data_IF_827550975912
#
_entry.id   IF_827550975912
#
_cell.length_a   1.000
_cell.length_b   1.000
_cell.length_c   1.000
_cell.angle_alpha   90.00
_cell.angle_beta   90.00
_cell.angle_gamma   90.00
#
_symmetry.space_group_name_H-M   'P 1'
#
loop_
_entity.id
_entity.type
_entity.pdbx_description
1 polymer ?
#
# COMPACT_ATOMS: atom_id res chain seq x y z
N UNK A 1 16.84 2.25 -5.98
CA UNK A 1 17.83 3.59 -5.74
C UNK A 1 16.55 4.13 -4.79
N UNK A 2 16.60 3.82 -3.33
CA UNK A 2 15.57 4.83 -2.74
C UNK A 2 16.41 6.09 -2.20
N UNK A 3 15.86 7.02 -2.75
CA UNK A 3 16.47 8.42 -2.37
C UNK A 3 15.30 8.70 -1.05
N UNK A 4 16.09 8.73 0.15
CA UNK A 4 15.67 9.55 1.63
C UNK A 4 15.42 10.60 1.34
N UNK A 5 14.82 11.47 1.39
CA UNK A 5 14.20 12.95 1.52
C UNK A 5 13.85 13.19 2.64
N UNK A 6 14.67 13.70 3.39
CA UNK A 6 14.01 14.56 4.89
C UNK A 6 12.82 15.73 4.49
N UNK A 7 12.07 15.81 4.57
CA UNK A 7 11.03 17.04 4.11
C UNK A 7 11.31 17.77 5.39
N UNK A 8 11.51 18.85 5.31
CA UNK A 8 11.30 19.65 6.72
C UNK A 8 9.36 20.02 6.61
N UNK A 9 9.05 20.49 8.46
CA UNK A 9 7.45 20.56 8.15
C UNK A 9 7.04 21.96 6.84
N UNK A 10 7.68 22.68 6.87
CA UNK A 10 7.49 23.84 5.77
C UNK A 10 7.03 23.49 3.85
N UNK A 11 8.04 22.64 3.66
CA UNK A 11 8.32 21.49 2.74
C UNK A 11 6.60 21.19 2.70
N UNK A 12 5.81 20.38 3.65
CA UNK A 12 4.68 19.92 3.78
C UNK A 12 3.25 20.26 3.38
N UNK A 13 3.55 21.30 3.76
CA UNK A 13 2.51 22.63 3.98
C UNK A 13 1.87 22.99 2.45
N UNK A 14 2.93 22.83 2.02
CA UNK A 14 2.47 22.72 0.21
C UNK A 14 2.48 21.26 -0.66
N UNK A 15 1.42 20.47 -0.77
CA UNK A 15 1.35 19.27 -2.15
C UNK A 15 2.64 19.34 -2.92
N UNK A 16 1.33 20.78 -3.80
CA UNK A 16 2.35 20.51 -5.40
C UNK A 16 3.25 21.33 -5.55
N UNK A 17 3.69 22.33 -4.39
CA UNK A 17 4.98 22.89 -4.29
C UNK A 17 6.39 21.91 -4.34
N UNK A 18 5.72 20.78 -3.05
CA UNK A 18 6.32 19.52 -2.67
C UNK A 18 7.06 18.69 -4.37
N UNK A 19 5.90 18.23 -4.68
CA UNK A 19 6.00 17.65 -5.69
C UNK A 19 6.30 18.06 -7.04
N UNK A 20 6.72 19.16 -7.24
CA UNK A 20 7.38 20.14 -8.41
C UNK A 20 8.84 19.78 -7.50
N UNK A 21 9.54 20.63 -6.77
CA UNK A 21 10.65 20.40 -6.06
C UNK A 21 11.19 18.86 -6.04
N UNK A 22 10.36 18.08 -5.56
CA UNK A 22 10.77 16.80 -5.69
C UNK A 22 11.21 16.12 -7.08
N UNK A 23 10.22 16.24 -8.44
CA UNK A 23 10.43 15.78 -9.81
C UNK A 23 11.82 16.80 -9.83
N UNK A 24 11.68 17.92 -9.94
CA UNK A 24 13.02 18.57 -10.28
C UNK A 24 14.27 18.44 -9.96
N UNK A 25 14.29 17.37 -8.51
CA UNK A 25 15.32 16.76 -8.05
C UNK A 25 15.75 15.35 -8.31
N UNK A 26 14.92 14.94 -7.76
CA UNK A 26 14.82 13.12 -7.81
C UNK A 26 13.94 12.38 -8.10
N UNK A 27 12.70 12.95 -8.51
CA UNK A 27 11.48 11.80 -8.59
C UNK A 27 11.18 11.78 -10.54
N UNK A 28 11.84 11.64 -11.20
CA UNK A 28 11.86 11.74 -12.57
C UNK A 28 13.17 10.82 -12.95
N UNK A 29 13.91 10.50 -12.06
CA UNK A 29 14.80 9.61 -12.41
C UNK A 29 14.78 8.33 -11.97
N UNK A 30 13.58 7.73 -10.52
CA UNK A 30 13.76 6.65 -9.79
C UNK A 30 12.62 5.87 -9.83
N UNK A 31 11.08 6.79 -10.56
CA UNK A 31 9.81 6.12 -10.45
C UNK A 31 8.97 6.10 -9.44
N UNK A 32 9.92 6.20 -8.41
CA UNK A 32 9.09 6.77 -6.74
C UNK A 32 10.15 7.54 -5.96
N UNK A 33 9.17 8.10 -5.29
CA UNK A 33 10.04 8.95 -4.10
C UNK A 33 8.97 8.51 -2.64
N UNK A 34 9.80 7.55 -1.25
CA UNK A 34 9.87 7.76 0.11
C UNK A 34 9.45 9.09 0.50
N UNK A 35 8.60 9.65 0.87
CA UNK A 35 8.22 10.31 1.85
C UNK A 35 8.26 10.11 3.67
N UNK A 36 8.74 10.17 4.62
CA UNK A 36 8.35 10.53 5.76
C UNK A 36 7.82 11.72 6.35
N UNK A 37 7.15 12.17 6.77
CA UNK A 37 6.36 13.50 7.23
C UNK A 37 6.81 13.21 9.06
N UNK A 38 7.61 14.42 9.69
CA UNK A 38 7.76 14.58 10.65
C UNK A 38 6.11 14.72 12.02
N UNK A 39 4.85 14.89 10.90
CA UNK A 39 3.69 14.77 12.31
C UNK A 39 3.45 12.96 12.73
N UNK A 40 3.07 13.31 14.09
CA UNK A 40 2.05 12.24 14.49
C UNK A 40 1.58 12.04 13.60
N UNK A 41 1.20 10.48 13.53
CA UNK A 41 0.25 9.85 13.15
C UNK A 41 -0.78 10.30 13.99
N UNK A 42 -2.49 10.52 13.46
CA UNK A 42 -3.42 10.92 14.56
C UNK A 42 -3.51 9.71 15.67
N UNK A 43 -2.84 9.66 17.13
CA UNK A 43 -3.16 8.71 17.43
C UNK A 43 -4.57 8.07 18.25
N UNK A 44 -5.82 8.26 17.20
CA UNK A 44 -6.75 8.32 17.38
C UNK A 44 -7.01 7.56 16.19
N UNK A 45 -6.21 6.56 15.77
CA UNK A 45 -6.62 5.24 14.81
C UNK A 45 -7.30 4.18 15.36
N UNK A 46 -8.73 4.22 15.35
CA UNK A 46 -9.69 3.31 15.86
C UNK A 46 -10.55 2.78 14.29
N UNK A 47 -9.84 1.93 13.95
CA UNK A 47 -10.49 1.91 12.26
C UNK A 47 -11.82 1.68 12.92
N UNK A 48 -12.69 2.88 12.27
CA UNK A 48 -14.71 2.45 12.65
C UNK A 48 -14.74 1.01 11.63
N UNK A 49 -13.69 0.05 11.05
CA UNK A 49 -14.23 -1.19 10.19
C UNK A 49 -14.45 -2.30 11.16
N UNK A 50 -13.98 -2.22 12.21
CA UNK A 50 -13.79 -3.65 13.07
C UNK A 50 -14.83 -4.50 12.70
N UNK A 51 -16.28 -3.87 12.69
CA UNK A 51 -17.55 -4.45 12.72
C UNK A 51 -17.81 -4.55 11.10
N UNK A 52 -17.39 -3.95 10.17
CA UNK A 52 -18.21 -3.57 8.92
C UNK A 52 -17.78 -5.16 7.87
N UNK A 53 -18.99 -5.39 7.28
CA UNK A 53 -18.66 -6.07 6.05
C UNK A 53 -17.57 -5.25 4.75
N UNK A 54 -16.96 -6.26 4.52
CA UNK A 54 -15.78 -5.94 3.85
C UNK A 54 -15.79 -6.98 2.53
N UNK A 55 -15.53 -6.35 1.39
CA UNK A 55 -15.52 -7.58 -0.06
C UNK A 55 -14.10 -7.75 0.42
N UNK A 56 -13.19 -9.30 0.88
CA UNK A 56 -12.33 -9.91 0.70
C UNK A 56 -11.56 -10.35 -0.78
N UNK A 57 -10.76 -10.03 -1.23
CA UNK A 57 -10.46 -10.51 -2.73
C UNK A 57 -9.63 -11.48 -2.55
N UNK A 58 -9.53 -12.53 -2.71
CA UNK A 58 -8.63 -13.76 -3.18
C UNK A 58 -7.73 -13.84 -4.18
N UNK A 59 -6.33 -13.21 -4.01
CA UNK A 59 -5.31 -13.19 -5.58
C UNK A 59 -5.39 -14.99 -6.00
N UNK A 60 -5.60 -15.58 -6.93
CA UNK A 60 -5.08 -16.81 -7.87
C UNK A 60 -3.34 -15.76 -8.52
N UNK A 61 -2.71 -17.21 -8.46
CA UNK A 61 -1.57 -16.69 -9.49
C UNK A 61 -1.62 -18.19 -10.32
N UNK A 62 -1.15 -17.90 -11.54
CA UNK A 62 -0.82 -19.26 -12.57
C UNK A 62 0.85 -18.70 -13.02
N UNK A 63 1.33 -20.34 -12.21
CA UNK A 63 3.13 -20.55 -12.55
C UNK A 63 3.17 -20.96 -13.90
N UNK A 64 3.60 -19.44 -14.75
CA UNK A 64 4.13 -19.70 -15.68
C UNK A 64 5.72 -20.72 -15.92
N UNK A 65 6.62 -20.47 -15.24
CA UNK A 65 8.37 -21.21 -14.78
C UNK A 65 8.70 -20.49 -13.21
N UNK A 66 9.59 -21.26 -12.49
CA UNK A 66 10.10 -20.88 -11.30
C UNK A 66 10.35 -19.78 -11.03
N UNK A 67 9.95 -18.57 -10.57
CA UNK A 67 10.22 -17.08 -10.23
C UNK A 67 9.16 -15.89 -11.38
N UNK A 68 8.19 -16.82 -12.19
CA UNK A 68 7.69 -15.96 -13.14
C UNK A 68 6.30 -16.52 -13.11
N UNK A 69 5.14 -15.65 -12.53
CA UNK A 69 3.81 -15.92 -12.05
C UNK A 69 2.92 -14.97 -12.77
N UNK A 70 1.63 -15.57 -13.24
CA UNK A 70 0.55 -14.38 -14.14
C UNK A 70 -0.57 -14.74 -12.75
N UNK A 71 -0.65 -13.37 -12.39
CA UNK A 71 -2.06 -13.42 -11.81
C UNK A 71 -2.98 -13.52 -12.57
N UNK A 72 -3.76 -14.23 -11.76
CA UNK A 72 -5.55 -14.85 -12.27
C UNK A 72 -6.39 -13.83 -11.68
N UNK A 73 -7.55 -14.37 -12.05
CA UNK A 73 -9.17 -13.36 -11.36
C UNK A 73 -9.04 -13.97 -9.97
N UNK A 74 -9.78 -12.36 -9.53
CA UNK A 74 -10.27 -12.34 -7.73
C UNK A 74 -11.00 -13.02 -7.58
N UNK A 75 -11.16 -14.13 -6.70
CA UNK A 75 -12.52 -14.77 -6.01
C UNK A 75 -13.24 -13.62 -5.12
N UNK A 76 -14.12 -12.82 -5.17
CA UNK A 76 -14.48 -12.28 -3.74
C UNK A 76 -15.47 -13.05 -3.00
N UNK A 77 -15.35 -12.91 -2.01
CA UNK A 77 -16.30 -13.00 -0.80
C UNK A 77 -16.63 -11.74 0.37
N UNK A 78 -17.37 -12.34 1.02
CA UNK A 78 -17.90 -11.36 1.99
C UNK A 78 -17.58 -11.62 3.30
N UNK A 79 -16.65 -10.86 4.35
CA UNK A 79 -16.40 -10.98 5.45
C UNK A 79 -16.06 -9.79 6.27
N UNK A 80 -16.04 -10.11 7.97
CA UNK A 80 -15.88 -9.01 8.54
C UNK A 80 -14.08 -8.18 8.72
N UNK A 81 -14.29 -6.91 9.17
CA UNK A 81 -12.70 -6.56 9.29
C UNK A 81 -11.92 -7.41 10.02
N UNK A 82 -12.83 -7.46 11.35
CA UNK A 82 -11.50 -7.93 12.18
C UNK A 82 -11.55 -9.34 12.00
N UNK A 83 -12.32 -10.23 11.34
CA UNK A 83 -12.11 -12.23 11.44
C UNK A 83 -10.56 -11.45 10.10
N UNK A 84 -10.67 -10.94 9.24
CA UNK A 84 -9.94 -10.48 8.02
C UNK A 84 -8.25 -10.02 9.19
N UNK A 85 -8.56 -9.25 9.89
CA UNK A 85 -7.63 -8.54 10.43
C UNK A 85 -6.78 -9.76 11.29
N UNK A 86 -7.49 -10.34 11.93
CA UNK A 86 -6.86 -12.22 12.72
C UNK A 86 -6.04 -12.87 12.07
N UNK A 87 -7.34 -13.52 10.98
CA UNK A 87 -6.16 -14.12 9.73
C UNK A 87 -5.01 -13.86 9.42
N UNK A 88 -4.70 -12.44 8.98
CA UNK A 88 -3.42 -11.67 8.87
C UNK A 88 -2.97 -11.81 9.65
N UNK A 89 -3.39 -11.30 10.87
CA UNK A 89 -2.13 -11.23 11.87
C UNK A 89 -1.30 -12.90 11.93
N UNK A 90 -2.27 -13.96 12.14
CA UNK A 90 -1.90 -15.32 12.37
C UNK A 90 -1.36 -15.36 11.00
N UNK A 91 -1.21 -15.33 10.02
CA UNK A 91 -0.20 -15.64 8.88
C UNK A 91 0.98 -14.80 8.96
N UNK A 92 1.10 -13.50 9.50
CA UNK A 92 1.99 -12.89 9.75
C UNK A 92 3.23 -13.46 10.55
N UNK A 93 2.69 -13.94 12.20
CA UNK A 93 3.11 -14.37 12.81
C UNK A 93 3.85 -16.17 12.42
N UNK A 94 3.25 -16.43 11.28
CA UNK A 94 3.65 -17.98 10.97
C UNK A 94 4.42 -17.90 10.10
N UNK A 95 4.34 -16.37 9.32
CA UNK A 95 5.52 -16.40 7.54
C UNK A 95 6.47 -15.47 8.06
N UNK A 96 6.56 -14.29 9.21
CA UNK A 96 7.59 -13.33 9.43
C UNK A 96 9.01 -14.04 9.75
N UNK A 97 9.96 -14.51 8.70
CA UNK A 97 10.99 -14.22 8.83
C UNK A 97 11.85 -12.81 8.46
N UNK A 98 12.02 -12.00 9.42
CA UNK A 98 12.26 -10.61 9.03
C UNK A 98 14.02 -10.47 8.12
N UNK A 99 13.30 -10.26 7.05
CA UNK A 99 14.30 -10.39 5.97
C UNK A 99 14.51 -8.65 5.70
N UNK A 100 16.38 -8.32 6.03
CA UNK A 100 16.70 -7.15 5.92
C UNK A 100 16.63 -7.38 3.90
N UNK A 101 16.06 -6.26 3.45
CA UNK A 101 15.86 -6.21 2.05
C UNK A 101 17.53 -6.15 1.63
N UNK A 102 18.12 -5.07 2.42
CA UNK A 102 19.63 -4.71 1.83
C UNK A 102 20.79 -5.75 2.27
N UNK A 103 20.85 -6.54 3.20
CA UNK A 103 21.78 -7.50 3.74
C UNK A 103 21.19 -8.54 3.64
N UNK A 104 20.35 -9.46 3.04
CA UNK A 104 19.76 -10.73 2.73
C UNK A 104 19.97 -10.96 1.58
N UNK A 105 21.30 -11.14 1.20
CA UNK A 105 21.40 -11.78 -0.13
C UNK A 105 20.97 -13.25 -0.76
N UNK A 106 19.66 -13.99 0.26
CA UNK A 106 19.06 -15.02 -0.23
C UNK A 106 17.66 -14.63 0.12
N UNK A 107 17.03 -13.50 0.66
CA UNK A 107 15.71 -12.69 0.40
C UNK A 107 14.93 -13.48 -1.13
N UNK A 108 15.33 -12.79 -2.14
CA UNK A 108 14.73 -13.38 -3.54
C UNK A 108 14.23 -14.92 -3.18
N UNK A 109 15.72 -15.77 -2.65
CA UNK A 109 15.46 -16.83 -2.69
C UNK A 109 14.36 -17.78 -2.34
N UNK A 110 14.15 -17.11 -0.45
CA UNK A 110 13.02 -17.26 0.40
C UNK A 110 11.50 -16.72 -0.47
N UNK A 111 11.43 -15.79 -0.63
CA UNK A 111 10.41 -15.31 -1.76
C UNK A 111 10.07 -16.12 -2.38
N UNK A 112 11.03 -16.09 -3.60
CA UNK A 112 10.84 -17.46 -4.26
C UNK A 112 10.33 -19.33 -3.91
N UNK A 113 10.71 -19.47 -2.63
CA UNK A 113 10.59 -20.96 -2.14
C UNK A 113 9.25 -20.38 -1.19
N UNK A 114 8.73 -19.04 -0.99
CA UNK A 114 7.28 -18.96 -0.67
C UNK A 114 6.14 -19.21 -1.64
N UNK A 115 6.63 -18.51 -2.69
CA UNK A 115 5.64 -18.34 -4.19
C UNK A 115 5.66 -19.81 -4.82
N UNK A 116 6.25 -20.66 -4.47
CA UNK A 116 6.23 -21.70 -4.54
C UNK A 116 5.13 -23.05 -4.17
N UNK A 117 5.65 -23.27 -2.52
CA UNK A 117 5.12 -23.25 -1.82
C UNK A 117 3.68 -22.91 -1.52
N UNK A 118 3.15 -21.72 -1.82
CA UNK A 118 1.24 -21.47 -1.93
C UNK A 118 1.10 -21.73 -3.22
N UNK A 119 1.96 -21.86 -4.53
CA UNK A 119 1.77 -22.39 -5.68
C UNK A 119 1.30 -23.84 -5.45
N UNK A 120 1.88 -24.79 -4.36
CA UNK A 120 1.44 -26.26 -4.64
C UNK A 120 0.25 -26.22 -3.50
N UNK A 121 0.33 -25.24 -2.26
CA UNK A 121 -0.76 -25.46 -1.47
C UNK A 121 -2.10 -24.65 -2.05
N UNK A 122 -2.27 -23.91 -2.79
CA UNK A 122 -3.07 -22.89 -3.55
C UNK A 122 -3.45 -21.71 -2.13
N UNK A 123 -2.84 -21.74 -1.11
CA UNK A 123 -2.68 -20.63 0.01
C UNK A 123 -2.75 -19.57 -0.39
N UNK A 124 -3.45 -19.06 -1.32
CA UNK A 124 -3.32 -17.85 -1.83
C UNK A 124 -3.72 -16.48 -1.03
N UNK A 125 -2.79 -15.09 -1.27
CA UNK A 125 -3.21 -14.21 -0.51
C UNK A 125 -4.57 -13.71 -0.50
N UNK A 126 -5.06 -13.00 0.45
CA UNK A 126 -6.46 -12.51 0.53
C UNK A 126 -6.06 -10.99 0.58
N UNK A 127 -6.89 -9.60 0.18
CA UNK A 127 -6.71 -8.51 0.07
C UNK A 127 -8.08 -7.91 0.14
N UNK A 128 -7.94 -6.70 0.74
CA UNK A 128 -9.25 -5.71 0.60
C UNK A 128 -8.49 -4.64 -0.10
N UNK A 129 -9.20 -4.48 -1.31
CA UNK A 129 -8.88 -3.32 -2.40
C UNK A 129 -10.33 -2.53 -2.71
N UNK A 130 -10.05 -1.27 -2.77
CA UNK A 130 -10.91 -0.51 -3.54
C UNK A 130 -12.18 -0.49 -2.02
N UNK A 131 -12.13 -0.69 -1.04
CA UNK A 131 -12.77 -0.50 -0.06
C UNK A 131 -13.57 1.20 0.30
N UNK A 132 -14.32 0.87 -0.28
CA UNK A 132 -14.63 2.64 -0.52
C UNK A 132 -15.52 2.96 0.44
N UNK A 133 -14.75 3.52 1.46
CA UNK A 133 -15.89 3.54 2.87
C UNK A 133 -15.31 5.09 3.81
N UNK A 134 -14.65 6.03 2.27
CA UNK A 134 -14.52 7.01 2.29
C UNK A 134 -13.16 7.47 3.31
N UNK A 135 -12.57 8.64 4.00
CA UNK A 135 -11.44 9.13 4.39
C UNK A 135 -11.20 8.38 5.88
N UNK A 136 -9.68 8.22 5.84
CA UNK A 136 -9.11 7.82 7.45
C UNK A 136 -8.84 8.66 8.33
N UNK A 137 -8.65 9.74 7.16
CA UNK A 137 -8.29 11.10 7.89
C UNK A 137 -9.30 11.84 8.92
N UNK A 138 -8.86 12.27 9.90
CA UNK A 138 -9.59 12.89 11.58
C UNK A 138 -10.34 13.66 10.56
N UNK A 139 -11.67 13.66 11.36
CA UNK A 139 -12.75 15.00 10.60
C UNK A 139 -11.89 16.33 10.82
N UNK A 140 -12.31 17.32 10.33
CA UNK A 140 -12.06 18.45 10.54
C UNK A 140 -10.34 18.58 9.95
N UNK A 141 -9.44 17.83 9.73
CA UNK A 141 -8.28 17.70 9.47
C UNK A 141 -8.08 18.70 7.76
N UNK A 142 -7.45 19.37 7.83
CA UNK A 142 -7.23 20.57 6.68
C UNK A 142 -5.73 20.54 6.07
N UNK A 143 -5.01 19.59 6.38
CA UNK A 143 -3.67 19.17 5.40
C UNK A 143 -3.99 19.43 4.11
N UNK A 144 -2.76 19.97 2.97
CA UNK A 144 -2.52 19.90 2.00
C UNK A 144 -2.46 18.26 1.20
N UNK A 145 -2.03 17.51 2.17
CA UNK A 145 -1.99 16.07 2.19
C UNK A 145 -3.11 15.28 1.95
N UNK A 146 -4.56 15.51 2.76
CA UNK A 146 -5.29 14.90 2.68
C UNK A 146 -6.01 14.24 1.42
N UNK A 147 -5.73 13.15 0.93
CA UNK A 147 -5.97 12.50 -0.08
C UNK A 147 -7.36 12.87 -0.85
N UNK A 148 -8.37 12.87 -0.13
CA UNK A 148 -10.02 13.81 -0.60
C UNK A 148 -9.56 15.40 -1.22
N UNK A 149 -8.90 16.08 -1.14
CA UNK A 149 -8.82 17.59 -0.66
C UNK A 149 -7.05 17.50 -2.48
N UNK A 150 -6.92 16.24 -2.28
CA UNK A 150 -6.23 16.47 -3.92
C UNK A 150 -6.87 16.00 -5.36
N UNK A 151 -7.85 15.16 -4.74
CA UNK A 151 -9.18 15.71 -6.19
C UNK A 151 -9.25 16.59 -6.82
N UNK A 152 -9.53 17.64 -6.32
CA UNK A 152 -9.43 18.60 -7.15
C UNK A 152 -7.74 19.45 -7.58
N UNK A 153 -6.70 18.74 -7.04
CA UNK A 153 -5.18 18.85 -7.72
C UNK A 153 -5.13 18.30 -8.83
N UNK A 154 -5.93 17.08 -8.99
CA UNK A 154 -5.59 16.37 -10.19
C UNK A 154 -6.66 16.50 -11.42
N UNK A 155 -8.32 17.49 -10.72
CA UNK A 155 -9.35 17.58 -11.78
C UNK A 155 -9.13 18.48 -12.81
N UNK A 156 -8.33 19.53 -12.70
CA UNK A 156 -7.94 19.91 -14.14
C UNK A 156 -7.05 19.23 -15.16
N UNK A 157 -6.48 18.05 -15.14
CA UNK A 157 -6.02 17.31 -15.14
C UNK A 157 -6.75 15.76 -16.21
N UNK A 158 -7.35 15.44 -15.13
CA UNK A 158 -8.28 14.56 -15.65
C UNK A 158 -9.64 15.37 -16.64
N UNK A 159 -9.66 16.42 -16.43
CA UNK A 159 -10.66 17.08 -17.36
C UNK A 159 -9.91 17.90 -19.04
N UNK A 160 -8.55 17.86 -18.98
CA UNK A 160 -8.09 18.60 -19.76
C UNK A 160 -7.61 17.43 -20.65
N UNK A 161 -8.33 15.72 -20.89
CA UNK A 161 -7.48 14.85 -21.85
C UNK A 161 -8.53 15.18 -23.24
N UNK A 162 -8.13 16.52 -23.41
CA UNK A 162 -8.54 16.16 -25.10
C UNK A 162 -8.06 15.17 -26.05
#
# INVERSE_FOLDING_TARGET
MVVDWRVRNDDISNFLGFVKKSYSHISKYCGAVLIIPDWIFPDRYVPKWKNEKIAVKTQGFKKIHSGVYLVENWKETSNKMSIFEKNSSQAKLEKSGHHDLNHDKEVWNTYLGMFEKMWVTKDWPKYVIDHDNGTMFPPGSNNDWHLSSLKRTFFPILHNVD
#
